data_IF_633258309226
#
_entry.id   IF_633258309226
#
_cell.length_a   1.000
_cell.length_b   1.000
_cell.length_c   1.000
_cell.angle_alpha   90.00
_cell.angle_beta   90.00
_cell.angle_gamma   90.00
#
_symmetry.space_group_name_H-M   'P 1'
#
loop_
_entity.id
_entity.type
_entity.pdbx_description
1 polymer ?
#
# COMPACT_ATOMS: atom_id res chain seq x y z
N UNK A 1 40.11 19.67 25.62
CA UNK A 1 38.56 20.05 25.93
C UNK A 1 38.09 20.53 24.75
N UNK A 2 38.29 21.47 24.17
CA UNK A 2 37.96 22.47 23.26
C UNK A 2 37.61 21.65 22.08
N UNK A 3 38.54 20.42 21.95
CA UNK A 3 38.07 19.26 20.73
C UNK A 3 36.80 18.30 20.31
N UNK A 4 37.04 18.32 22.42
CA UNK A 4 36.06 16.96 22.63
C UNK A 4 34.92 17.94 22.54
N UNK A 5 34.46 19.02 22.84
CA UNK A 5 33.50 19.93 23.11
C UNK A 5 32.59 20.30 21.39
N UNK A 6 33.68 20.43 20.69
CA UNK A 6 33.33 20.56 19.04
C UNK A 6 33.03 19.15 18.36
N UNK A 7 33.55 18.18 18.88
CA UNK A 7 32.96 16.45 18.63
C UNK A 7 31.33 16.48 19.12
N UNK A 8 31.28 16.64 20.43
CA UNK A 8 30.02 16.83 20.78
C UNK A 8 28.73 17.42 20.28
N UNK A 9 28.90 18.57 19.65
CA UNK A 9 28.13 19.45 19.03
C UNK A 9 27.99 18.97 17.82
N UNK A 10 28.72 18.24 16.58
CA UNK A 10 28.76 17.48 15.64
C UNK A 10 27.92 16.69 15.46
N UNK A 11 27.77 15.90 16.75
CA UNK A 11 26.88 14.89 17.02
C UNK A 11 25.43 15.00 17.41
N UNK A 12 25.15 16.21 18.03
CA UNK A 12 24.03 16.78 17.96
C UNK A 12 23.00 17.12 17.49
N UNK A 13 24.15 17.52 15.86
CA UNK A 13 23.37 18.09 14.98
C UNK A 13 22.78 16.72 13.90
N UNK A 14 23.63 15.82 14.26
CA UNK A 14 22.98 14.45 13.05
C UNK A 14 21.70 14.30 12.68
N UNK A 15 20.46 14.15 13.97
CA UNK A 15 19.35 13.94 14.23
C UNK A 15 18.47 14.59 13.34
N UNK A 16 18.98 15.90 13.55
CA UNK A 16 17.68 16.92 12.88
C UNK A 16 17.97 16.56 11.03
N UNK A 17 18.96 16.00 10.65
CA UNK A 17 18.69 15.75 9.08
C UNK A 17 18.04 14.73 8.82
N UNK A 18 18.14 13.57 9.98
CA UNK A 18 16.82 12.71 9.67
C UNK A 18 15.64 12.77 9.87
N UNK A 19 15.47 13.43 10.17
CA UNK A 19 13.71 14.22 10.78
C UNK A 19 12.88 15.25 9.09
N UNK A 20 14.00 15.34 8.95
CA UNK A 20 13.65 16.48 7.39
C UNK A 20 13.69 15.77 6.13
N UNK A 21 13.30 14.39 5.97
CA UNK A 21 13.47 14.41 4.65
C UNK A 21 11.91 14.30 3.95
N UNK A 22 11.74 15.22 3.16
CA UNK A 22 10.08 15.01 3.10
C UNK A 22 9.09 13.79 2.86
N UNK A 23 8.23 14.20 3.25
CA UNK A 23 7.36 12.78 2.85
C UNK A 23 6.34 12.83 1.94
N UNK A 24 6.22 11.52 1.20
CA UNK A 24 5.13 11.98 0.24
C UNK A 24 4.22 10.88 -0.09
N UNK A 25 2.70 11.28 0.18
CA UNK A 25 1.47 10.15 0.17
C UNK A 25 1.60 9.78 -1.21
N UNK A 26 1.54 8.41 -1.32
CA UNK A 26 0.94 7.58 -2.73
C UNK A 26 -0.66 6.76 -1.75
N UNK A 27 -1.39 7.22 -2.85
CA UNK A 27 -2.78 6.41 -2.56
C UNK A 27 -3.31 5.02 -3.53
N UNK A 28 -3.87 3.88 -3.34
CA UNK A 28 -4.14 3.12 -3.80
C UNK A 28 -5.74 2.84 -4.12
N UNK A 29 -6.44 2.32 -4.43
CA UNK A 29 -7.94 1.51 -4.33
C UNK A 29 -7.59 0.49 -4.00
N UNK A 30 -8.41 0.02 -3.56
CA UNK A 30 -8.42 -1.50 -3.23
C UNK A 30 -9.85 -2.15 -3.56
N UNK A 31 -10.25 -2.87 -4.08
CA UNK A 31 -11.93 -3.30 -4.51
C UNK A 31 -11.94 -4.36 -3.73
N UNK A 32 -12.79 -4.79 -2.80
CA UNK A 32 -13.18 -6.55 -2.69
C UNK A 32 -14.44 -7.08 -2.99
N UNK A 33 -14.60 -7.74 -2.74
CA UNK A 33 -16.16 -8.67 -3.12
C UNK A 33 -15.99 -10.22 -3.08
N UNK A 34 -17.13 -10.50 -2.85
CA UNK A 34 -17.23 -12.17 -2.66
C UNK A 34 -18.54 -12.57 -2.84
N UNK A 35 -18.76 -13.63 -3.72
CA UNK A 35 -20.05 -14.27 -4.66
C UNK A 35 -20.48 -14.80 -3.08
N UNK A 36 -21.25 -14.44 -2.33
CA UNK A 36 -22.30 -15.16 -1.59
C UNK A 36 -21.51 -15.33 -0.13
N UNK A 37 -22.50 -15.97 0.62
CA UNK A 37 -22.48 -16.15 2.21
C UNK A 37 -21.31 -17.37 2.32
N UNK A 38 -20.45 -17.59 1.49
CA UNK A 38 -19.45 -18.80 1.48
C UNK A 38 -18.44 -18.68 0.91
N UNK A 39 -18.46 -18.00 0.22
CA UNK A 39 -17.35 -17.25 -1.10
C UNK A 39 -15.80 -16.86 -0.23
N UNK A 40 -14.87 -17.39 -0.71
CA UNK A 40 -13.73 -16.69 -0.82
C UNK A 40 -13.44 -15.16 -0.77
N UNK A 41 -13.20 -14.01 -0.37
CA UNK A 41 -12.92 -12.92 -0.69
C UNK A 41 -11.76 -12.77 -1.84
N UNK A 42 -12.08 -11.93 -2.99
CA UNK A 42 -10.95 -11.70 -3.84
C UNK A 42 -10.84 -10.07 -3.89
N UNK A 43 -9.49 -9.84 -3.62
CA UNK A 43 -9.15 -8.12 -3.46
C UNK A 43 -8.53 -7.78 -4.99
N UNK A 44 -8.80 -6.30 -5.19
CA UNK A 44 -7.95 -5.86 -6.35
C UNK A 44 -7.55 -4.51 -5.99
N UNK A 45 -6.04 -4.67 -6.63
CA UNK A 45 -5.77 -3.02 -6.23
C UNK A 45 -5.48 -2.34 -7.44
N UNK A 46 -5.34 -1.21 -7.52
CA UNK A 46 -5.17 0.00 -8.48
C UNK A 46 -5.08 1.31 -7.99
N UNK A 47 -3.31 1.51 -8.52
CA UNK A 47 -2.56 2.36 -8.11
C UNK A 47 -2.41 3.81 -9.08
N UNK A 48 -3.66 3.67 -9.78
CA UNK A 48 -3.58 4.87 -10.97
C UNK A 48 -2.43 4.54 -11.94
N UNK A 49 -2.44 5.70 -13.03
CA UNK A 49 -2.05 5.58 -14.53
C UNK A 49 -0.15 5.04 -14.06
N UNK A 50 0.33 4.32 -14.50
CA UNK A 50 1.40 4.05 -15.42
C UNK A 50 0.29 3.69 -16.90
N UNK A 51 0.76 4.60 -17.93
CA UNK A 51 0.36 4.40 -19.32
C UNK A 51 0.78 3.26 -20.03
N UNK A 52 0.25 2.72 -19.98
CA UNK A 52 0.04 1.68 -21.63
C UNK A 52 -1.08 1.40 -22.23
N UNK A 53 -2.05 2.06 -23.35
CA UNK A 53 -2.64 1.41 -23.92
C UNK A 53 -3.03 -0.13 -23.99
N UNK A 54 -2.12 -0.84 -23.89
CA UNK A 54 -2.74 -2.45 -23.46
C UNK A 54 -2.49 -3.10 -22.40
N UNK A 55 -2.90 -2.54 -21.95
CA UNK A 55 -2.77 -3.24 -20.16
C UNK A 55 -3.40 -4.68 -19.75
N UNK A 56 -3.07 -5.76 -20.26
CA UNK A 56 -3.32 -7.19 -19.60
C UNK A 56 -2.80 -7.44 -18.74
N UNK A 57 -2.51 -6.43 -17.83
CA UNK A 57 -1.82 -7.15 -16.28
C UNK A 57 -3.16 -7.44 -15.26
N UNK A 58 -3.19 -8.56 -14.57
CA UNK A 58 -3.80 -8.79 -13.91
C UNK A 58 -3.85 -8.06 -12.65
N UNK A 59 -4.28 -7.67 -11.95
CA UNK A 59 -4.48 -6.16 -10.48
C UNK A 59 -5.17 -7.28 -9.44
N UNK A 60 -5.03 -8.57 -9.77
CA UNK A 60 -5.04 -9.34 -8.99
C UNK A 60 -3.99 -9.63 -7.41
N UNK A 61 -4.08 -9.51 -6.10
CA UNK A 61 -3.23 -9.95 -5.68
C UNK A 61 -2.96 -11.39 -5.73
N UNK A 62 -1.26 -11.84 -5.40
CA UNK A 62 -0.83 -12.85 -5.21
C UNK A 62 -0.54 -13.71 -4.23
N UNK A 63 -0.22 -14.84 -4.20
CA UNK A 63 0.85 -15.56 -3.22
C UNK A 63 1.55 -15.84 -3.80
N UNK A 64 2.41 -16.71 -2.96
CA UNK A 64 4.01 -16.67 -3.22
C UNK A 64 4.17 -18.03 -4.55
N UNK A 65 2.96 -18.22 -4.78
CA UNK A 65 3.37 -19.47 -6.31
C UNK A 65 2.74 -18.32 -6.99
N UNK A 66 2.17 -17.08 -7.08
CA UNK A 66 1.81 -16.49 -8.37
C UNK A 66 0.22 -16.36 -8.61
N UNK A 67 -0.21 -17.37 -7.53
CA UNK A 67 -1.68 -17.79 -7.89
C UNK A 67 -2.79 -16.31 -7.41
N UNK A 68 -3.78 -16.20 -7.89
CA UNK A 68 -4.71 -15.30 -6.81
C UNK A 68 -4.91 -15.77 -5.48
N UNK A 69 -4.61 -14.57 -4.85
CA UNK A 69 -4.41 -14.86 -3.13
C UNK A 69 -5.61 -14.58 -3.10
N UNK A 70 -7.03 -14.94 -2.22
CA UNK A 70 -8.10 -15.84 -1.66
C UNK A 70 -8.04 -15.20 -0.29
N UNK A 71 -8.62 -14.30 0.28
CA UNK A 71 -8.99 -13.90 2.10
C UNK A 71 -10.08 -14.73 2.15
N UNK A 72 -10.05 -15.06 3.68
CA UNK A 72 -11.41 -16.04 4.19
C UNK A 72 -12.00 -14.54 4.60
N UNK A 73 -11.83 -12.86 4.80
CA UNK A 73 -12.47 -12.15 5.20
C UNK A 73 -12.06 -11.14 4.45
N UNK A 74 -12.93 -9.95 4.51
CA UNK A 74 -11.98 -8.26 4.27
C UNK A 74 -11.30 -8.04 5.40
N UNK A 75 -11.64 -8.19 6.92
CA UNK A 75 -10.79 -8.05 7.68
C UNK A 75 -9.29 -8.78 7.39
N UNK A 76 -9.34 -9.96 6.42
CA UNK A 76 -7.47 -10.35 6.59
C UNK A 76 -7.52 -9.34 5.43
N UNK A 77 -8.07 -8.81 4.38
CA UNK A 77 -7.62 -8.22 3.13
C UNK A 77 -6.92 -6.30 3.88
N UNK A 78 -7.95 -6.15 4.84
CA UNK A 78 -7.56 -4.48 6.01
C UNK A 78 -6.28 -4.90 6.38
N UNK A 79 -5.99 -5.98 7.35
CA UNK A 79 -4.58 -6.87 8.37
C UNK A 79 -3.77 -6.91 6.96
N UNK A 80 -3.75 -7.64 6.15
CA UNK A 80 -2.70 -7.52 4.74
C UNK A 80 -2.43 -6.08 4.27
N UNK A 81 -3.47 -5.50 4.24
CA UNK A 81 -2.75 -3.74 3.42
C UNK A 81 -1.86 -2.81 4.49
N UNK A 82 -2.89 -3.28 6.01
CA UNK A 82 -1.64 -3.10 7.19
C UNK A 82 -0.93 -3.31 7.26
N UNK A 83 -0.57 -4.26 7.14
CA UNK A 83 0.89 -5.28 7.78
C UNK A 83 1.95 -4.46 6.35
N UNK A 84 1.35 -4.04 5.39
CA UNK A 84 2.03 -3.53 4.52
C UNK A 84 2.88 -1.67 4.82
N UNK A 85 2.27 -1.70 5.61
CA UNK A 85 2.11 0.03 5.86
C UNK A 85 1.14 1.41 5.05
N UNK A 86 -0.02 0.54 4.62
CA UNK A 86 -1.14 1.47 4.10
C UNK A 86 -1.79 1.71 4.92
N UNK A 87 -2.14 2.68 5.02
CA UNK A 87 -3.25 3.48 6.31
C UNK A 87 -4.60 3.97 4.73
N UNK A 88 -6.06 3.24 6.04
CA UNK A 88 -7.06 3.34 5.27
C UNK A 88 -7.34 4.81 5.07
N UNK A 89 -8.26 5.51 4.02
CA UNK A 89 -8.62 6.75 4.04
C UNK A 89 -9.73 7.16 4.32
N UNK A 90 -10.74 5.88 3.05
CA UNK A 90 -12.31 5.64 3.22
C UNK A 90 -12.53 4.93 2.49
N UNK A 91 -14.08 4.45 2.65
CA UNK A 91 -14.62 3.59 2.04
C UNK A 91 -16.09 3.76 1.73
N UNK A 92 -16.27 3.08 0.32
CA UNK A 92 -17.37 3.45 -0.15
C UNK A 92 -18.18 1.83 -0.73
N UNK A 93 -19.25 1.61 -0.64
CA UNK A 93 -20.10 0.55 -0.86
C UNK A 93 -21.29 1.19 -2.31
N UNK A 94 -20.99 0.32 -3.33
CA UNK A 94 -21.86 0.50 -4.45
C UNK A 94 -22.99 -0.57 -4.40
N UNK A 95 -24.25 0.27 -4.29
CA UNK A 95 -25.83 -0.54 -4.16
C UNK A 95 -26.12 -1.32 -5.68
N UNK A 96 -25.27 -2.75 -5.94
CA UNK A 96 -25.62 -3.19 -6.93
C UNK A 96 -26.10 -4.65 -6.85
N UNK A 97 -27.11 -4.74 -7.35
CA UNK A 97 -27.54 -6.55 -7.90
C UNK A 97 -27.11 -7.52 -7.85
N UNK A 98 -25.64 -7.57 -6.65
CA UNK A 98 -24.87 -8.56 -6.80
C UNK A 98 -24.10 -9.34 -7.76
N UNK A 99 -22.25 -9.20 -7.81
CA UNK A 99 -22.16 -9.18 -6.55
C UNK A 99 -21.88 -7.50 -5.91
N UNK A 100 -22.05 -7.78 -4.61
CA UNK A 100 -21.32 -6.08 -4.01
C UNK A 100 -20.25 -6.22 -3.87
N UNK A 101 -19.59 -5.11 -4.18
CA UNK A 101 -18.18 -4.94 -3.71
C UNK A 101 -18.19 -3.55 -2.85
N UNK A 102 -17.23 -3.78 -2.52
CA UNK A 102 -16.64 -2.82 -1.16
C UNK A 102 -15.23 -2.09 -1.97
N UNK A 103 -15.21 -0.95 -1.71
CA UNK A 103 -13.98 0.08 -2.10
C UNK A 103 -13.48 0.52 -0.89
N UNK A 104 -12.27 0.49 -1.01
CA UNK A 104 -11.50 0.45 -0.01
C UNK A 104 -10.40 1.93 -0.69
N UNK A 105 -10.25 2.86 0.07
CA UNK A 105 -8.95 3.71 -0.64
C UNK A 105 -8.02 4.02 0.73
N UNK A 106 -6.65 3.47 0.51
CA UNK A 106 -5.58 3.27 1.23
C UNK A 106 -4.35 4.49 1.00
N UNK A 107 -3.61 5.34 1.74
CA UNK A 107 -2.47 5.63 1.51
C UNK A 107 -1.60 5.37 2.38
N UNK A 108 0.18 5.50 1.82
CA UNK A 108 0.87 5.31 2.19
C UNK A 108 1.80 6.27 2.11
N UNK A 109 2.76 6.41 3.52
CA UNK A 109 3.80 7.43 3.38
C UNK A 109 4.82 6.98 3.12
N UNK A 110 5.67 7.77 2.26
CA UNK A 110 7.46 7.48 1.64
C UNK A 110 8.00 8.35 2.13
N UNK A 111 9.40 8.21 2.13
CA UNK A 111 10.64 9.17 1.68
C UNK A 111 10.80 9.81 0.57
N UNK A 112 10.81 10.38 0.03
CA UNK A 112 11.00 11.52 -1.33
C UNK A 112 12.19 10.15 -1.73
N UNK A 113 13.01 10.19 -1.52
CA UNK A 113 14.31 9.22 -1.51
C UNK A 113 13.52 7.79 -2.22
N UNK A 114 12.82 7.05 -1.70
CA UNK A 114 12.42 5.76 -1.64
C UNK A 114 11.39 6.06 -3.48
N UNK A 115 10.92 7.68 -3.57
CA UNK A 115 9.65 7.51 -5.01
C UNK A 115 10.38 6.87 -6.50
N UNK A 116 11.45 6.79 -6.45
CA UNK A 116 12.03 6.09 -7.71
C UNK A 116 12.07 4.73 -7.64
N UNK A 117 12.29 4.30 -6.81
CA UNK A 117 12.22 2.88 -6.32
C UNK A 117 10.81 2.32 -6.54
N UNK A 118 10.17 2.96 -5.74
CA UNK A 118 8.78 2.57 -5.33
C UNK A 118 7.85 1.87 -6.29
N UNK A 119 7.89 0.67 -6.52
CA UNK A 119 7.16 -0.45 -7.08
C UNK A 119 5.49 -1.10 -6.49
N UNK A 120 4.70 -0.19 -6.13
CA UNK A 120 3.68 -0.62 -5.04
C UNK A 120 3.44 -2.47 -5.76
N UNK A 121 3.02 -2.61 -6.84
CA UNK A 121 2.80 -3.77 -7.33
C UNK A 121 3.49 -5.05 -7.07
N UNK A 122 4.90 -4.78 -7.30
CA UNK A 122 6.47 -5.80 -6.25
C UNK A 122 5.67 -5.71 -4.67
N UNK A 123 5.13 -5.17 -4.32
CA UNK A 123 5.05 -5.36 -2.72
C UNK A 123 3.54 -6.32 -2.94
N UNK A 124 3.03 -6.59 -3.73
CA UNK A 124 2.08 -7.57 -3.43
C UNK A 124 1.93 -8.98 -4.52
N UNK A 125 3.14 -8.85 -5.20
CA UNK A 125 3.62 -9.90 -5.43
C UNK A 125 4.44 -10.67 -4.86
N UNK A 126 4.32 -12.33 -4.34
CA UNK A 126 4.85 -12.88 -3.33
C UNK A 126 5.73 -13.73 -3.99
#
# INVERSE_FOLDING_TARGET
MKKQLILCLLILTIPAFLYAQGKIERFCELKAGGAGFNSKVTAQLNFGEGTRLIDFKDHRMKDSVGNVKKFKSIVDVLNFMSAKGWKLVTTFSEPAPNPSFIYFYFKKELDAAELNNFKPEAEFEM
#
